data_IF_178502957432
#
_entry.id   IF_178502957432
#
_cell.length_a   1.000
_cell.length_b   1.000
_cell.length_c   1.000
_cell.angle_alpha   90.00
_cell.angle_beta   90.00
_cell.angle_gamma   90.00
#
_symmetry.space_group_name_H-M   'P 1'
#
loop_
_entity.id
_entity.type
_entity.pdbx_description
1 polymer ?
#
# COMPACT_ATOMS: atom_id res chain seq x y z
N UNK A 1 -23.72 0.88 -10.15
CA UNK A 1 -22.99 1.98 -10.97
C UNK A 1 -21.96 1.46 -11.01
N UNK A 2 -21.15 1.68 -12.20
CA UNK A 2 -19.73 0.81 -12.84
C UNK A 2 -19.08 1.88 -11.50
N UNK A 3 -18.03 0.61 -11.41
CA UNK A 3 -16.87 1.35 -10.36
C UNK A 3 -16.35 3.15 -10.99
N UNK A 4 -15.86 2.95 -12.41
CA UNK A 4 -15.48 4.34 -13.22
C UNK A 4 -16.24 5.50 -12.65
N UNK A 5 -17.46 5.20 -13.20
CA UNK A 5 -18.48 6.44 -12.94
C UNK A 5 -18.32 6.72 -11.21
N UNK A 6 -18.70 5.83 -10.41
CA UNK A 6 -18.42 6.70 -8.81
C UNK A 6 -17.57 6.91 -8.53
N UNK A 7 -16.39 6.57 -9.08
CA UNK A 7 -14.73 7.30 -8.72
C UNK A 7 -14.84 8.49 -9.64
N UNK A 8 -15.45 8.87 -10.63
CA UNK A 8 -15.55 10.03 -11.62
C UNK A 8 -16.57 11.02 -11.05
N UNK A 9 -18.14 10.66 -10.54
CA UNK A 9 -18.44 11.25 -9.48
C UNK A 9 -18.05 11.53 -8.08
N UNK A 10 -17.54 10.64 -7.53
CA UNK A 10 -16.76 11.41 -6.26
C UNK A 10 -15.69 12.10 -6.70
N UNK A 11 -14.70 12.13 -7.69
CA UNK A 11 -13.82 12.93 -7.82
C UNK A 11 -14.33 14.31 -8.33
N UNK A 12 -15.61 14.54 -9.30
CA UNK A 12 -16.04 16.13 -9.54
C UNK A 12 -16.78 16.23 -8.70
N UNK A 13 -16.84 15.53 -7.42
CA UNK A 13 -17.87 16.14 -6.35
C UNK A 13 -17.07 16.50 -5.42
N UNK A 14 -15.79 15.99 -5.30
CA UNK A 14 -14.77 16.14 -3.84
C UNK A 14 -14.64 17.98 -3.90
N UNK A 15 -15.22 18.38 -2.70
CA UNK A 15 -14.51 19.39 -2.36
C UNK A 15 -13.24 19.72 -2.13
N UNK A 16 -12.55 20.87 -1.96
CA UNK A 16 -11.64 21.66 -1.86
C UNK A 16 -11.02 20.78 -0.85
N UNK A 17 -11.80 20.63 0.32
CA UNK A 17 -11.03 20.03 1.17
C UNK A 17 -10.65 18.67 1.31
N UNK A 18 -10.96 17.66 0.33
CA UNK A 18 -10.81 16.52 0.25
C UNK A 18 -9.36 16.53 -0.94
N UNK A 19 -9.40 18.07 -1.62
CA UNK A 19 -7.85 18.46 -2.32
C UNK A 19 -6.62 18.49 -1.15
N UNK A 20 -6.94 18.99 -0.08
CA UNK A 20 -5.53 19.10 0.73
C UNK A 20 -5.60 17.66 1.73
N UNK A 21 -6.34 17.09 1.71
CA UNK A 21 -6.01 15.48 2.33
C UNK A 21 -5.02 14.56 2.47
N UNK A 22 -4.37 14.72 3.16
CA UNK A 22 -3.27 13.70 3.09
C UNK A 22 -3.14 11.85 2.72
N UNK A 23 -4.47 12.33 2.90
CA UNK A 23 -4.95 10.09 2.89
C UNK A 23 -5.14 9.96 0.91
N UNK A 24 -5.82 11.48 0.14
CA UNK A 24 -5.91 11.26 -0.76
C UNK A 24 -5.62 12.69 -2.28
N UNK A 25 -5.08 13.77 -1.70
CA UNK A 25 -4.42 14.81 -2.52
C UNK A 25 -3.37 15.53 -2.48
N UNK A 26 -2.22 14.42 -2.11
CA UNK A 26 -1.06 14.89 -2.59
C UNK A 26 -0.44 13.99 -3.98
N UNK A 27 0.07 14.45 -4.59
CA UNK A 27 0.44 14.63 -6.12
C UNK A 27 1.99 14.55 -6.00
N UNK A 28 2.95 13.52 -6.69
CA UNK A 28 4.26 13.60 -6.42
C UNK A 28 4.41 12.54 -8.18
N UNK A 29 6.03 12.74 -8.01
CA UNK A 29 6.53 11.54 -8.94
C UNK A 29 6.80 10.55 -8.15
N UNK A 30 7.53 9.03 -8.95
CA UNK A 30 7.93 7.91 -8.53
C UNK A 30 8.99 8.24 -8.11
N UNK A 31 9.95 9.50 -8.37
CA UNK A 31 10.89 9.82 -7.11
C UNK A 31 10.86 10.58 -5.70
N UNK A 32 9.61 11.04 -5.41
CA UNK A 32 9.36 11.23 -4.56
C UNK A 32 8.51 10.36 -3.47
N UNK A 33 8.08 9.25 -4.19
CA UNK A 33 7.63 8.12 -3.42
C UNK A 33 8.65 6.86 -2.77
N UNK A 34 10.02 7.07 -3.87
CA UNK A 34 11.18 6.37 -3.92
C UNK A 34 11.56 7.11 -2.17
N UNK A 35 12.10 8.00 -2.42
CA UNK A 35 12.49 9.22 -1.16
C UNK A 35 11.87 8.58 0.56
N UNK A 36 10.14 8.97 0.09
CA UNK A 36 9.15 8.41 1.15
C UNK A 36 9.59 6.91 1.41
N UNK A 37 10.06 6.04 0.79
CA UNK A 37 10.27 4.82 0.85
C UNK A 37 11.44 4.21 2.00
N UNK A 38 12.69 5.18 1.62
CA UNK A 38 13.39 5.06 1.93
C UNK A 38 13.51 5.57 3.37
N UNK A 39 12.77 7.00 3.40
CA UNK A 39 12.28 7.26 4.94
C UNK A 39 11.67 6.39 5.90
N UNK A 40 10.92 5.34 5.25
CA UNK A 40 9.52 4.39 6.02
C UNK A 40 10.76 3.16 6.43
N UNK A 41 11.20 2.92 5.33
CA UNK A 41 12.27 1.57 5.77
C UNK A 41 13.54 2.35 6.53
N UNK A 42 14.31 3.36 6.62
CA UNK A 42 15.49 3.39 7.50
C UNK A 42 15.12 5.07 7.99
N UNK A 43 14.60 5.16 8.86
CA UNK A 43 14.17 6.84 8.86
C UNK A 43 15.49 7.77 9.56
N UNK A 44 14.91 9.00 8.96
CA UNK A 44 16.48 10.31 9.18
C UNK A 44 15.87 11.20 9.51
N UNK A 45 14.27 11.92 9.18
CA UNK A 45 13.64 12.27 9.86
C UNK A 45 12.88 12.62 10.31
N UNK A 46 11.86 11.17 10.12
CA UNK A 46 10.71 10.61 10.78
C UNK A 46 11.69 10.03 12.36
N UNK A 47 11.27 10.53 13.63
CA UNK A 47 11.85 9.71 14.52
C UNK A 47 11.24 7.95 14.53
N UNK A 48 12.21 7.20 14.75
CA UNK A 48 11.84 5.94 14.69
C UNK A 48 10.92 5.55 15.65
N UNK A 49 10.75 5.68 16.75
CA UNK A 49 9.91 5.63 17.93
C UNK A 49 8.36 6.08 17.14
N UNK A 50 8.13 6.73 16.27
CA UNK A 50 6.98 7.62 15.49
C UNK A 50 7.41 6.25 14.39
N UNK A 51 7.78 5.83 13.65
CA UNK A 51 7.71 4.98 12.57
C UNK A 51 7.62 3.73 13.11
N UNK A 52 8.10 3.02 14.26
CA UNK A 52 7.24 1.85 14.91
C UNK A 52 5.84 1.89 15.41
N UNK A 53 5.51 2.76 16.00
CA UNK A 53 4.43 2.95 16.17
C UNK A 53 3.51 2.72 15.39
N UNK A 54 3.93 3.56 13.81
CA UNK A 54 2.89 3.89 12.76
C UNK A 54 2.81 2.72 11.95
N UNK A 55 3.41 1.63 11.81
CA UNK A 55 3.35 0.10 11.75
C UNK A 55 2.99 -0.73 12.56
N UNK A 56 2.75 -0.65 13.78
CA UNK A 56 2.79 -1.36 14.52
C UNK A 56 0.99 -1.70 14.99
N UNK A 57 0.99 -2.82 14.56
CA UNK A 57 -0.96 -2.99 14.95
C UNK A 57 -1.40 -2.80 15.95
N UNK A 58 -2.66 -1.89 14.99
CA UNK A 58 -2.78 -0.30 16.42
C UNK A 58 -4.74 -1.57 16.65
N UNK A 59 -5.03 -2.35 15.99
CA UNK A 59 -6.54 -2.98 16.21
C UNK A 59 -6.73 -4.35 16.60
N UNK A 60 -5.41 -5.27 16.78
CA UNK A 60 -5.42 -6.65 16.65
C UNK A 60 -6.52 -7.51 16.73
N UNK A 61 -6.78 -8.45 15.98
CA UNK A 61 -8.12 -9.07 15.57
C UNK A 61 -9.34 -8.59 14.99
N UNK A 62 -8.91 -7.49 14.30
CA UNK A 62 -9.94 -7.14 13.66
C UNK A 62 -10.49 -7.88 12.34
N UNK A 63 -11.59 -8.27 11.91
CA UNK A 63 -11.61 -8.52 10.71
C UNK A 63 -11.96 -7.92 9.35
N UNK A 64 -11.30 -8.08 8.46
CA UNK A 64 -12.02 -6.46 7.25
C UNK A 64 -12.02 -7.39 5.86
N UNK A 65 -12.55 -6.35 4.68
CA UNK A 65 -12.45 -6.46 3.58
C UNK A 65 -11.13 -5.80 3.14
N UNK A 66 -10.45 -7.01 2.53
CA UNK A 66 -9.53 -5.73 1.72
C UNK A 66 -9.65 -6.13 0.03
N UNK A 67 -10.09 -4.76 -0.35
CA UNK A 67 -10.17 -4.69 -1.76
C UNK A 67 -10.08 -5.88 -2.71
N UNK A 68 -10.69 -6.14 -3.61
CA UNK A 68 -10.29 -7.33 -4.74
C UNK A 68 -9.51 -8.62 -3.87
N UNK A 69 -9.37 -8.63 -2.72
CA UNK A 69 -8.41 -10.00 -2.10
C UNK A 69 -9.60 -10.39 -0.90
N UNK A 70 -10.79 -9.44 -0.89
CA UNK A 70 -11.85 -10.25 -0.10
C UNK A 70 -11.19 -10.40 1.60
N UNK A 71 -12.62 -11.18 2.06
CA UNK A 71 -12.17 -11.05 3.67
C UNK A 71 -10.60 -11.54 4.15
N UNK A 72 -10.35 -10.70 5.10
CA UNK A 72 -8.69 -11.37 5.90
C UNK A 72 -9.19 -11.24 7.57
N UNK A 73 -8.70 -12.40 7.90
CA UNK A 73 -9.10 -12.59 9.27
C UNK A 73 -7.61 -12.93 9.89
N UNK A 74 -7.07 -12.41 11.24
CA UNK A 74 -7.21 -10.82 11.26
C UNK A 74 -6.75 -9.87 9.76
N UNK A 75 -7.51 -8.45 9.69
CA UNK A 75 -7.16 -7.59 8.88
C UNK A 75 -6.38 -6.40 9.35
N UNK A 76 -5.10 -6.80 9.66
CA UNK A 76 -4.10 -5.97 10.48
C UNK A 76 -3.63 -4.80 10.08
N UNK A 77 -3.63 -3.35 10.45
CA UNK A 77 -3.68 -2.16 10.34
C UNK A 77 -3.00 -1.29 11.16
N UNK A 78 -1.53 -0.74 11.10
CA UNK A 78 -1.18 0.32 11.35
C UNK A 78 -1.46 2.16 11.57
N UNK A 79 -1.33 2.71 11.63
CA UNK A 79 -1.11 4.43 11.55
C UNK A 79 -1.43 4.84 9.93
N UNK A 80 -2.58 4.02 9.04
CA UNK A 80 -2.32 4.91 7.59
C UNK A 80 -1.85 3.77 6.83
N UNK A 81 -1.08 2.51 7.19
CA UNK A 81 -0.32 1.45 6.70
C UNK A 81 -1.17 0.20 7.15
N UNK A 82 -1.05 -0.45 5.92
CA UNK A 82 -1.69 -1.52 5.84
C UNK A 82 -0.27 -2.82 5.93
N UNK A 83 -0.56 -3.86 7.16
CA UNK A 83 0.48 -4.99 7.47
C UNK A 83 0.23 -5.55 6.80
N UNK A 84 1.34 -6.63 5.92
CA UNK A 84 0.66 -8.31 5.03
C UNK A 84 0.23 -9.08 6.17
N UNK A 85 1.48 -9.04 7.40
CA UNK A 85 0.75 -10.59 8.54
C UNK A 85 0.88 -11.67 7.29
N UNK A 86 -0.06 -12.20 7.78
CA UNK A 86 -0.29 -13.66 7.25
C UNK A 86 -1.60 -13.33 6.38
N UNK A 87 -2.23 -12.56 5.87
CA UNK A 87 -2.89 -12.27 4.64
C UNK A 87 -2.85 -12.93 3.64
N UNK A 88 -3.50 -13.68 2.90
CA UNK A 88 -3.66 -14.13 1.70
C UNK A 88 -5.22 -14.44 1.42
N UNK A 89 -5.29 -14.27 -0.14
CA UNK A 89 -4.49 -13.42 -0.80
C UNK A 89 -4.01 -12.42 -0.61
N UNK A 90 -3.32 -11.30 -1.03
CA UNK A 90 -3.24 -10.19 -0.74
C UNK A 90 -2.20 -9.52 -2.13
N UNK A 91 -2.02 -8.16 -1.72
CA UNK A 91 -1.79 -7.34 -2.87
C UNK A 91 -0.33 -7.15 -2.98
N UNK A 92 0.60 -7.53 -2.17
CA UNK A 92 2.17 -7.81 -2.02
C UNK A 92 2.11 -9.46 -2.26
N UNK A 93 3.17 -9.73 -2.61
CA UNK A 93 3.84 -10.66 -3.29
C UNK A 93 3.43 -12.26 -2.01
N UNK A 94 3.28 -13.31 -2.53
CA UNK A 94 4.18 -14.24 -1.48
C UNK A 94 5.18 -14.14 -0.13
N UNK A 95 5.96 -13.81 -1.39
CA UNK A 95 7.25 -13.78 -1.45
C UNK A 95 7.62 -12.39 -0.46
N UNK A 96 6.97 -11.28 -0.03
CA UNK A 96 7.57 -10.33 0.74
C UNK A 96 6.93 -11.21 2.43
N UNK A 97 8.13 -10.39 3.06
CA UNK A 97 7.41 -11.09 4.38
C UNK A 97 6.54 -10.82 5.54
N UNK A 98 5.87 -11.56 6.10
CA UNK A 98 4.89 -11.01 7.37
C UNK A 98 4.86 -9.23 7.98
N UNK A 99 6.35 -9.06 7.67
CA UNK A 99 6.30 -7.85 8.39
C UNK A 99 6.20 -6.40 7.25
N UNK A 100 6.29 -7.13 6.17
CA UNK A 100 5.69 -6.04 4.92
C UNK A 100 4.58 -5.21 4.91
N UNK A 101 4.47 -3.71 4.96
CA UNK A 101 4.04 -2.98 5.15
C UNK A 101 3.54 -1.87 3.80
N UNK A 102 2.78 -0.94 3.90
CA UNK A 102 2.23 -0.30 2.84
C UNK A 102 1.03 0.38 2.57
N UNK A 103 0.27 0.94 0.99
CA UNK A 103 -0.68 1.06 1.10
C UNK A 103 -0.85 1.01 -0.44
N UNK A 104 -2.08 0.96 -0.97
CA UNK A 104 -2.76 0.88 -2.38
C UNK A 104 -3.37 1.81 -2.69
N UNK A 105 -3.86 2.28 -3.71
CA UNK A 105 -4.92 3.27 -4.43
C UNK A 105 -5.80 2.47 -5.02
N UNK A 106 -7.13 3.02 -5.06
CA UNK A 106 -8.20 2.81 -6.52
C UNK A 106 -7.91 3.67 -7.60
N UNK A 107 -6.18 4.38 -7.46
CA UNK A 107 -5.71 5.18 -8.77
C UNK A 107 -4.87 3.95 -9.07
N UNK A 108 -4.89 2.75 -8.81
CA UNK A 108 -3.86 1.84 -9.35
C UNK A 108 -2.66 2.20 -9.31
N UNK A 109 -2.14 2.84 -8.06
CA UNK A 109 -0.69 2.85 -7.71
C UNK A 109 -0.56 2.48 -6.08
N UNK A 110 0.45 1.77 -5.57
CA UNK A 110 1.19 1.51 -4.43
C UNK A 110 2.18 1.88 -4.02
N UNK A 111 2.44 1.55 -2.94
CA UNK A 111 4.11 1.71 -1.97
C UNK A 111 3.81 0.55 -1.25
N UNK A 112 4.77 -0.34 -1.46
CA UNK A 112 5.41 -1.56 -0.09
C UNK A 112 6.51 -1.15 0.34
N UNK A 113 7.12 -1.46 1.53
CA UNK A 113 8.26 -1.73 2.35
C UNK A 113 7.89 -3.00 3.17
N UNK A 114 9.14 -3.89 2.56
CA UNK A 114 9.76 -4.95 2.64
C UNK A 114 11.35 -5.16 3.95
N UNK A 115 10.70 -5.00 5.37
CA UNK A 115 11.95 -4.60 5.98
C UNK A 115 12.76 -5.61 6.16
N UNK A 116 12.00 -6.72 6.13
CA UNK A 116 13.16 -8.19 6.35
C UNK A 116 13.73 -8.64 5.03
N UNK A 117 13.10 -8.15 3.94
CA UNK A 117 14.01 -7.95 2.47
C UNK A 117 14.95 -6.85 2.32
N UNK A 118 14.80 -5.69 3.32
CA UNK A 118 15.14 -4.27 2.49
C UNK A 118 15.38 -4.18 1.69
N UNK A 119 14.18 -3.55 0.96
CA UNK A 119 13.39 -3.68 -0.30
C UNK A 119 11.76 -2.82 -0.33
N UNK A 120 11.88 -1.77 -1.21
CA UNK A 120 10.48 -0.80 -1.04
C UNK A 120 10.41 -0.72 -2.81
N UNK A 121 9.49 -0.85 -3.15
CA UNK A 121 8.36 -1.06 -4.33
C UNK A 121 7.30 -0.25 -4.47
N UNK A 122 7.82 1.14 -5.53
CA UNK A 122 6.69 1.92 -5.87
C UNK A 122 5.89 2.08 -7.32
N UNK A 123 4.72 1.88 -7.72
CA UNK A 123 3.96 1.72 -9.21
C UNK A 123 3.28 3.02 -8.90
N UNK A 124 3.18 3.56 -9.88
CA UNK A 124 2.52 4.01 -10.50
C UNK A 124 2.01 4.01 -11.72
N UNK A 125 0.51 3.60 -12.21
CA UNK A 125 -0.18 3.46 -13.72
C UNK A 125 -0.87 4.86 -13.75
N UNK A 126 -1.40 4.72 -14.99
CA UNK A 126 -2.68 5.29 -15.43
C UNK A 126 -3.72 4.58 -15.88
N UNK A 127 -3.83 3.55 -14.89
CA UNK A 127 -4.95 2.54 -15.06
C UNK A 127 -5.43 2.36 -13.81
N UNK A 128 -6.61 2.89 -13.38
CA UNK A 128 -7.76 2.19 -11.97
C UNK A 128 -7.21 0.84 -11.62
N UNK A 129 -7.17 0.89 -10.48
CA UNK A 129 -7.15 -0.35 -9.45
C UNK A 129 -8.80 -1.35 -9.99
N UNK A 130 -8.44 -2.82 -9.90
CA UNK A 130 -9.01 -3.44 -10.87
C UNK A 130 -8.90 -5.34 -11.30
N UNK A 131 -9.07 -6.19 -11.17
CA UNK A 131 -8.56 -7.53 -11.55
C UNK A 131 -7.46 -7.68 -11.89
N UNK A 132 -6.86 -6.80 -13.50
CA UNK A 132 -5.55 -6.42 -13.58
C UNK A 132 -4.16 -6.53 -12.33
N UNK A 133 -4.83 -5.62 -11.52
CA UNK A 133 -3.67 -5.35 -10.67
C UNK A 133 -3.62 -6.42 -9.55
N UNK A 134 -4.96 -6.85 -9.26
CA UNK A 134 -4.92 -8.16 -8.58
C UNK A 134 -4.08 -9.53 -8.76
N UNK A 135 -4.05 -9.69 -10.12
CA UNK A 135 -3.22 -10.60 -10.97
C UNK A 135 -1.55 -10.05 -11.02
N UNK A 136 -1.78 -9.00 -11.44
CA UNK A 136 -0.54 -8.38 -11.75
C UNK A 136 0.88 -7.97 -10.08
N UNK A 137 -0.23 -7.40 -9.09
CA UNK A 137 0.87 -6.55 -8.37
C UNK A 137 1.83 -7.70 -7.20
N UNK A 138 1.00 -9.03 -7.06
CA UNK A 138 1.68 -9.59 -6.38
C UNK A 138 2.76 -10.54 -7.45
N UNK A 139 2.70 -10.82 -8.49
CA UNK A 139 3.81 -11.35 -9.27
C UNK A 139 4.85 -10.22 -9.70
N UNK A 140 4.65 -9.31 -9.59
CA UNK A 140 5.53 -8.26 -9.84
C UNK A 140 6.51 -7.84 -8.77
N UNK A 141 5.63 -7.75 -7.17
CA UNK A 141 6.73 -7.75 -6.06
C UNK A 141 7.34 -9.27 -6.05
N UNK A 142 6.72 -10.71 -6.01
CA UNK A 142 7.59 -12.00 -5.86
C UNK A 142 8.69 -11.77 -6.96
N UNK A 143 8.33 -11.18 -8.22
CA UNK A 143 9.75 -11.26 -9.38
C UNK A 143 10.87 -10.56 -8.73
N UNK A 144 10.98 -9.13 -8.47
CA UNK A 144 11.76 -7.81 -7.69
C UNK A 144 12.32 -9.18 -6.34
N UNK A 145 11.62 -9.50 -5.47
CA UNK A 145 12.27 -10.46 -4.62
C UNK A 145 13.10 -11.27 -5.05
N UNK A 146 12.87 -12.04 -6.28
CA UNK A 146 13.63 -12.91 -6.79
C UNK A 146 15.15 -12.78 -7.38
N UNK A 147 14.93 -11.68 -8.16
CA UNK A 147 15.67 -11.39 -8.97
C UNK A 147 17.20 -10.64 -7.36
N UNK A 148 16.92 -10.03 -6.56
CA UNK A 148 17.49 -9.65 -5.54
C UNK A 148 18.12 -10.77 -4.86
N UNK A 149 17.74 -12.05 -5.27
CA UNK A 149 18.16 -13.48 -4.15
C UNK A 149 19.16 -14.32 -5.26
N UNK A 150 19.35 -13.52 -6.11
CA UNK A 150 20.16 -14.16 -7.35
C UNK A 150 21.55 -13.67 -7.50
#
# INVERSE_FOLDING_TARGET
MPFAEYFAAVWAGTSAELRGSAGSGVSGTLGDLLVLARELQAPTRLAKETLDEARAVQFPGLDGVLPGFGRQTPNDWGLGLEVRDAKSPHWTGARNSPRTFGHFGRSGTFLLVDPDAGIALACLTDRPFGDWAVDAWPRLADAVLMERGS
#
